data_IF_056962384972
#
_entry.id   IF_056962384972
#
_cell.length_a   1.000
_cell.length_b   1.000
_cell.length_c   1.000
_cell.angle_alpha   90.00
_cell.angle_beta   90.00
_cell.angle_gamma   90.00
#
_symmetry.space_group_name_H-M   'P 1'
#
loop_
_entity.id
_entity.type
_entity.pdbx_description
1 polymer ?
#
# COMPACT_ATOMS: atom_id res chain seq x y z
N UNK A 1 -13.92 -11.21 25.57
CA UNK A 1 -12.82 -12.44 24.92
C UNK A 1 -11.40 -11.39 24.10
N UNK A 2 -10.40 -11.48 24.99
CA UNK A 2 -9.21 -11.27 23.83
C UNK A 2 -9.38 -12.58 22.99
N UNK A 3 -9.43 -12.05 21.77
CA UNK A 3 -9.70 -13.15 20.09
C UNK A 3 -7.60 -13.36 20.73
N UNK A 4 -7.06 -14.88 20.57
CA UNK A 4 -6.13 -14.90 21.13
C UNK A 4 -5.15 -14.88 19.61
N UNK A 5 -4.68 -13.40 19.42
CA UNK A 5 -3.31 -13.30 18.39
C UNK A 5 -2.65 -14.37 17.82
N UNK A 6 -3.53 -15.09 16.58
CA UNK A 6 -3.18 -15.93 15.51
C UNK A 6 -1.99 -14.65 15.18
N UNK A 7 -1.33 -15.26 15.54
CA UNK A 7 0.16 -14.46 14.91
C UNK A 7 0.70 -15.66 13.70
N UNK A 8 0.31 -15.53 12.76
CA UNK A 8 0.45 -16.03 11.14
C UNK A 8 1.96 -15.96 11.56
N UNK A 9 3.21 -16.94 11.13
CA UNK A 9 4.82 -16.73 11.36
C UNK A 9 4.68 -16.15 10.18
N UNK A 10 4.09 -16.52 8.73
CA UNK A 10 4.14 -16.14 7.79
C UNK A 10 3.54 -14.64 7.40
N UNK A 11 2.63 -14.15 8.18
CA UNK A 11 2.25 -12.71 8.15
C UNK A 11 3.43 -11.67 7.75
N UNK A 12 3.36 -10.65 6.64
CA UNK A 12 3.81 -9.42 6.56
C UNK A 12 3.32 -8.69 6.89
N UNK A 13 4.31 -8.75 7.70
CA UNK A 13 3.71 -6.64 8.57
C UNK A 13 4.75 -5.42 8.04
N UNK A 14 4.20 -4.70 7.87
CA UNK A 14 4.81 -3.18 7.35
C UNK A 14 5.21 -2.79 8.55
N UNK A 15 6.50 -2.15 8.08
CA UNK A 15 7.60 -1.63 8.71
C UNK A 15 7.79 -0.25 8.55
N UNK A 16 7.80 -0.03 7.01
CA UNK A 16 8.05 1.68 6.99
C UNK A 16 7.37 1.68 5.41
N UNK A 17 7.00 2.64 5.21
CA UNK A 17 6.34 3.57 3.98
C UNK A 17 6.81 4.78 3.46
N UNK A 18 7.19 4.60 2.36
CA UNK A 18 7.79 5.65 1.76
C UNK A 18 6.78 6.37 0.33
N UNK A 19 6.39 7.40 0.47
CA UNK A 19 6.03 8.56 -0.92
C UNK A 19 7.18 8.58 -1.66
N UNK A 20 7.37 8.05 -2.89
CA UNK A 20 7.64 8.83 -4.11
C UNK A 20 6.83 9.45 -5.33
N UNK A 21 7.94 9.99 -5.81
CA UNK A 21 7.15 10.35 -7.82
C UNK A 21 6.16 9.50 -8.10
N UNK A 22 6.80 8.37 -8.40
CA UNK A 22 5.71 6.62 -8.79
C UNK A 22 4.67 6.59 -8.41
N UNK A 23 4.71 6.47 -6.87
CA UNK A 23 3.80 5.75 -6.09
C UNK A 23 4.24 5.35 -4.58
N UNK A 24 3.14 4.78 -3.86
CA UNK A 24 4.01 4.14 -2.25
C UNK A 24 5.03 2.81 -2.35
N UNK A 25 6.15 2.95 -1.73
CA UNK A 25 6.75 1.79 -1.60
C UNK A 25 6.79 1.98 0.19
N UNK A 26 6.36 0.00 0.20
CA UNK A 26 6.28 -0.27 1.87
C UNK A 26 7.16 -1.33 1.87
N UNK A 27 8.05 -1.33 2.35
CA UNK A 27 8.50 -2.43 3.50
C UNK A 27 8.16 -3.15 4.68
N UNK A 28 7.91 -4.06 4.33
CA UNK A 28 7.30 -5.56 4.98
C UNK A 28 8.01 -6.76 5.78
N UNK A 29 7.91 -6.67 6.93
CA UNK A 29 8.98 -8.41 7.13
C UNK A 29 7.85 -9.13 8.40
N UNK A 30 8.64 -10.38 7.63
CA UNK A 30 7.84 -11.28 8.50
C UNK A 30 8.28 -11.54 9.87
N UNK A 31 7.42 -12.08 10.47
CA UNK A 31 7.87 -12.98 11.77
C UNK A 31 8.87 -13.73 11.85
N UNK A 32 9.20 -14.69 10.50
CA UNK A 32 10.40 -15.71 10.43
C UNK A 32 11.59 -14.99 10.03
N UNK A 33 11.51 -13.33 9.62
CA UNK A 33 12.82 -12.89 9.50
C UNK A 33 12.94 -12.45 7.75
N UNK A 34 11.69 -13.00 7.13
CA UNK A 34 11.73 -12.41 5.84
C UNK A 34 11.50 -10.98 5.15
N UNK A 35 11.87 -10.29 4.23
CA UNK A 35 11.47 -8.95 3.55
C UNK A 35 10.60 -9.33 2.38
N UNK A 36 9.74 -8.07 2.42
CA UNK A 36 8.83 -8.17 1.22
C UNK A 36 9.20 -6.73 0.89
N UNK A 37 9.05 -6.23 -0.22
CA UNK A 37 8.90 -4.75 -0.80
C UNK A 37 8.09 -4.52 -2.10
N UNK A 38 6.77 -4.01 -1.75
CA UNK A 38 5.85 -3.73 -2.13
C UNK A 38 5.30 -2.04 -2.95
N UNK A 39 5.18 -2.12 -3.95
CA UNK A 39 5.02 -0.78 -4.85
C UNK A 39 3.99 -0.76 -5.43
N UNK A 40 3.36 0.16 -5.07
CA UNK A 40 1.64 0.76 -5.37
C UNK A 40 2.27 2.06 -6.27
N UNK A 41 1.87 1.75 -7.38
CA UNK A 41 1.93 2.73 -8.37
C UNK A 41 0.81 3.85 -8.73
N UNK A 42 0.90 5.21 -8.26
CA UNK A 42 0.18 5.88 -8.53
C UNK A 42 -0.56 5.75 -10.18
N UNK A 43 -1.76 5.46 -10.68
CA UNK A 43 -2.09 5.48 -11.78
C UNK A 43 -2.85 6.87 -11.21
N UNK A 44 -2.53 8.17 -12.39
CA UNK A 44 -3.02 8.79 -12.58
C UNK A 44 -4.56 8.66 -13.30
N UNK A 45 -5.57 8.48 -12.68
CA UNK A 45 -6.51 8.89 -12.66
C UNK A 45 -7.19 10.46 -13.47
N UNK A 46 -6.65 10.15 -14.64
CA UNK A 46 -7.20 11.90 -15.09
C UNK A 46 -8.93 11.82 -15.15
N UNK A 47 -9.13 12.46 -14.05
CA UNK A 47 -10.47 12.57 -14.26
C UNK A 47 -10.78 13.44 -15.23
N UNK A 48 -11.25 13.28 -16.35
CA UNK A 48 -11.87 14.30 -17.96
C UNK A 48 -12.91 15.23 -16.91
N UNK A 49 -12.18 16.62 -17.25
CA UNK A 49 -13.04 17.80 -16.46
C UNK A 49 -14.61 17.54 -18.19
N UNK A 50 -15.74 17.40 -17.79
CA UNK A 50 -16.48 17.53 -18.30
C UNK A 50 -16.84 18.78 -18.92
N UNK A 51 -16.68 19.05 -20.55
CA UNK A 51 -16.90 20.59 -20.98
C UNK A 51 -18.28 21.26 -20.14
N UNK A 52 -17.83 21.96 -19.39
CA UNK A 52 -19.11 22.93 -19.42
C UNK A 52 -19.86 23.24 -20.32
N UNK A 53 -21.08 22.63 -20.67
CA UNK A 53 -21.63 23.40 -22.09
C UNK A 53 -21.70 25.01 -21.77
N UNK A 54 -21.49 25.50 -22.60
CA UNK A 54 -21.72 27.19 -22.20
C UNK A 54 -22.96 27.29 -23.48
N UNK A 55 -24.45 27.77 -22.59
CA UNK A 55 -25.69 28.10 -22.98
C UNK A 55 -25.37 29.69 -23.47
#
# INVERSE_FOLDING_TARGET
MHSRDLHDPLAMTVISSHRTSEGLVSYLRCACGAWEVRTARMVATATPRSPRTID
#
